data_IF_294836705127
#
_entry.id   IF_294836705127
#
_cell.length_a   1.000
_cell.length_b   1.000
_cell.length_c   1.000
_cell.angle_alpha   90.00
_cell.angle_beta   90.00
_cell.angle_gamma   90.00
#
_symmetry.space_group_name_H-M   'P 1'
#
loop_
_entity.id
_entity.type
_entity.pdbx_description
1 polymer ?
#
# COMPACT_ATOMS: atom_id res chain seq x y z
N UNK A 1 -15.36 6.12 -1.64
CA UNK A 1 -15.98 5.03 -0.74
C UNK A 1 -15.00 4.72 0.13
N UNK A 2 -14.99 4.39 1.59
CA UNK A 2 -14.03 3.34 2.51
C UNK A 2 -14.38 2.23 2.00
N UNK A 3 -13.25 1.50 1.81
CA UNK A 3 -13.20 0.07 2.01
C UNK A 3 -12.52 -0.46 2.91
N UNK A 4 -13.99 -1.14 3.92
CA UNK A 4 -13.22 -1.32 5.61
C UNK A 4 -12.63 -3.13 5.51
N UNK A 5 -12.90 -3.48 4.03
CA UNK A 5 -12.22 -5.18 4.02
C UNK A 5 -10.62 -5.10 3.81
N UNK A 6 -9.79 -3.64 3.54
CA UNK A 6 -8.32 -3.20 3.22
C UNK A 6 -8.03 -2.03 3.90
N UNK A 7 -7.26 -2.35 5.24
CA UNK A 7 -6.63 -2.06 6.19
C UNK A 7 -5.78 -1.32 5.43
N UNK A 8 -5.49 0.00 5.58
CA UNK A 8 -4.47 0.80 5.20
C UNK A 8 -3.79 2.07 6.07
N UNK A 9 -2.77 1.74 6.70
CA UNK A 9 -1.86 2.52 7.99
C UNK A 9 -1.07 3.62 6.94
N UNK A 10 -0.40 3.24 6.25
CA UNK A 10 0.19 4.10 5.39
C UNK A 10 -0.45 5.47 4.62
N UNK A 11 -0.26 6.51 5.59
CA UNK A 11 -0.69 7.94 5.35
C UNK A 11 -0.27 8.32 3.81
N UNK A 12 0.74 7.88 3.39
CA UNK A 12 1.36 8.35 2.61
C UNK A 12 0.39 7.88 1.15
N UNK A 13 -0.30 6.61 1.11
CA UNK A 13 -1.17 6.00 0.40
C UNK A 13 -1.87 7.28 -0.21
N UNK A 14 -2.34 7.44 -1.76
CA UNK A 14 -2.81 8.26 -2.59
C UNK A 14 -4.46 7.47 -2.07
N UNK A 15 -4.53 6.39 -1.65
CA UNK A 15 -6.20 5.69 -1.26
C UNK A 15 -6.16 5.96 -0.11
N UNK A 16 -5.69 5.72 0.65
CA UNK A 16 -5.92 6.13 2.34
C UNK A 16 -6.89 6.80 2.61
N UNK A 17 -7.91 6.02 3.07
CA UNK A 17 -9.04 7.10 3.73
C UNK A 17 -9.35 8.38 4.75
N UNK A 18 -7.93 9.05 4.58
CA UNK A 18 -7.32 10.07 5.36
C UNK A 18 -7.71 9.82 7.52
N UNK A 19 -9.09 10.25 7.37
CA UNK A 19 -9.72 10.30 8.84
C UNK A 19 -9.98 8.75 9.06
N UNK A 20 -9.79 7.81 8.77
CA UNK A 20 -9.99 5.90 8.53
C UNK A 20 -8.50 5.18 7.82
N UNK A 21 -8.25 4.47 8.87
CA UNK A 21 -7.19 3.57 8.44
C UNK A 21 -7.27 2.64 7.99
N UNK A 22 -7.90 2.82 6.49
CA UNK A 22 -8.86 1.99 5.55
C UNK A 22 -8.36 2.61 4.38
N UNK A 23 -8.26 1.74 3.38
CA UNK A 23 -7.65 2.34 1.51
C UNK A 23 -9.39 2.14 1.17
N UNK A 24 -9.25 3.31 -0.09
CA UNK A 24 -10.76 3.47 -0.62
C UNK A 24 -10.75 2.41 -1.97
N UNK A 25 -9.82 1.61 -2.46
CA UNK A 25 -9.82 1.31 -3.62
C UNK A 25 -10.67 -0.57 -3.05
N UNK A 26 -11.44 -0.93 -4.41
CA UNK A 26 -12.05 -1.96 -4.23
C UNK A 26 -11.37 -3.32 -3.84
N UNK A 27 -10.29 -3.14 -4.53
CA UNK A 27 -9.30 -4.06 -4.45
C UNK A 27 -7.64 -3.85 -4.71
N UNK A 28 -6.82 -4.77 -3.87
CA UNK A 28 -5.28 -4.24 -4.05
C UNK A 28 -4.65 -5.48 -5.46
N UNK A 29 -3.65 -5.33 -5.57
CA UNK A 29 -2.98 -6.15 -6.31
C UNK A 29 -1.67 -6.50 -4.99
N UNK A 30 -1.41 -7.82 -4.48
CA UNK A 30 -0.22 -7.86 -3.20
C UNK A 30 1.15 -8.73 -5.06
N UNK A 31 2.17 -8.24 -4.57
CA UNK A 31 3.72 -8.12 -4.83
C UNK A 31 4.40 -8.81 -3.86
N UNK A 32 5.06 -10.21 -4.05
CA UNK A 32 5.91 -10.80 -3.07
C UNK A 32 7.34 -10.03 -3.39
N UNK A 33 7.83 -9.81 -2.38
CA UNK A 33 9.36 -8.90 -2.44
C UNK A 33 10.16 -10.35 -2.15
N UNK A 34 10.86 -11.17 -3.06
CA UNK A 34 11.67 -11.96 -3.25
C UNK A 34 13.09 -11.22 -2.31
N UNK A 35 12.94 -10.25 -2.11
CA UNK A 35 14.76 -9.59 -1.95
C UNK A 35 15.13 -9.89 -0.62
N UNK A 36 13.90 -9.74 0.58
CA UNK A 36 14.02 -9.78 1.76
C UNK A 36 14.29 -11.56 2.16
N UNK A 37 15.69 -11.72 2.91
CA UNK A 37 16.18 -12.62 3.46
C UNK A 37 15.93 -13.63 4.31
N UNK A 38 15.17 -12.64 5.72
CA UNK A 38 14.19 -12.87 6.60
C UNK A 38 13.64 -14.51 6.62
N UNK A 39 13.77 -15.26 6.66
CA UNK A 39 12.82 -16.63 6.74
C UNK A 39 11.74 -16.46 7.37
N UNK A 40 11.94 -15.65 8.42
CA UNK A 40 10.56 -15.62 9.58
C UNK A 40 10.00 -14.46 8.85
N UNK A 41 9.94 -13.21 7.71
CA UNK A 41 9.26 -12.44 7.48
C UNK A 41 8.67 -12.40 5.72
N UNK A 42 7.48 -13.21 5.40
CA UNK A 42 7.31 -13.11 4.33
C UNK A 42 6.88 -11.64 4.18
N UNK A 43 8.17 -10.70 3.25
CA UNK A 43 7.63 -9.52 2.83
C UNK A 43 6.27 -9.50 1.30
N UNK A 44 5.56 -8.95 1.90
CA UNK A 44 4.06 -9.42 0.98
C UNK A 44 4.06 -7.57 0.73
N UNK A 45 4.70 -6.81 -0.84
CA UNK A 45 3.81 -5.39 -0.85
C UNK A 45 2.75 -4.94 -1.39
N UNK A 46 1.75 -3.72 -1.13
CA UNK A 46 0.52 -3.79 -1.72
C UNK A 46 1.13 -3.20 -3.43
N UNK A 47 1.04 -3.48 -4.30
CA UNK A 47 1.24 -3.47 -6.12
C UNK A 47 0.35 -2.43 -6.55
N UNK A 48 -0.79 -2.11 -5.38
CA UNK A 48 -1.56 -0.57 -5.98
C UNK A 48 -1.36 0.09 -5.42
N UNK A 49 -0.46 0.50 -4.66
CA UNK A 49 0.30 1.78 -3.96
C UNK A 49 0.89 2.39 -5.03
N UNK A 50 0.34 3.90 -3.95
CA UNK A 50 0.41 5.04 -5.69
C UNK A 50 0.63 6.18 -4.33
N UNK A 51 2.34 6.87 -3.85
CA UNK A 51 2.20 7.47 -2.82
C UNK A 51 1.27 9.61 -3.40
N UNK A 52 0.78 9.58 -2.36
CA UNK A 52 0.26 10.89 -2.22
C UNK A 52 1.16 12.07 -2.65
N UNK A 53 0.98 12.90 -3.83
CA UNK A 53 1.95 13.64 -4.19
C UNK A 53 3.19 13.04 -5.36
N UNK A 54 3.59 13.61 -6.07
CA UNK A 54 4.26 13.01 -7.17
C UNK A 54 5.98 13.30 -6.37
N UNK A 55 6.28 12.15 -5.86
CA UNK A 55 7.92 11.94 -5.83
C UNK A 55 8.25 11.66 -7.09
N UNK A 56 8.81 13.03 -8.21
CA UNK A 56 9.47 12.88 -8.91
C UNK A 56 10.38 11.95 -8.85
N UNK A 57 10.50 10.63 -9.91
CA UNK A 57 11.55 9.76 -10.16
C UNK A 57 12.25 10.25 -10.59
N UNK A 58 13.50 10.73 -9.51
CA UNK A 58 14.88 11.08 -10.31
C UNK A 58 15.17 9.77 -11.45
N UNK A 59 15.61 10.41 -12.26
CA UNK A 59 16.26 8.96 -13.66
C UNK A 59 17.47 8.36 -12.91
#
# INVERSE_FOLDING_TARGET
MVNKSIECDVTSCKHHAEVHRYCTLNSINILNNSDHVTASEKCTDCGSFEVKGSCKETP
#
